data_IF_492263560476
#
_entry.id   IF_492263560476
#
_cell.length_a   1.000
_cell.length_b   1.000
_cell.length_c   1.000
_cell.angle_alpha   90.00
_cell.angle_beta   90.00
_cell.angle_gamma   90.00
#
_symmetry.space_group_name_H-M   'P 1'
#
loop_
_entity.id
_entity.type
_entity.pdbx_description
1 polymer ?
#
# COMPACT_ATOMS: atom_id res chain seq x y z
N UNK A 1 9.11 16.34 5.76
CA UNK A 1 8.13 15.16 6.10
C UNK A 1 8.61 14.07 4.86
N UNK A 2 8.23 12.50 5.75
CA UNK A 2 8.22 11.39 4.55
C UNK A 2 7.37 11.38 3.85
N UNK A 3 7.36 11.25 2.35
CA UNK A 3 6.48 11.25 1.56
C UNK A 3 5.60 10.11 1.83
N UNK A 4 4.64 9.28 1.70
CA UNK A 4 3.88 8.24 2.01
C UNK A 4 3.79 7.34 0.58
N UNK A 5 4.60 6.45 0.65
CA UNK A 5 4.83 5.80 -0.41
C UNK A 5 3.70 4.00 -0.32
N UNK A 6 3.12 3.74 0.85
CA UNK A 6 2.64 2.51 0.84
C UNK A 6 1.21 3.02 1.49
N UNK A 7 -0.44 2.34 0.90
CA UNK A 7 -1.30 2.91 1.40
C UNK A 7 -2.24 1.15 1.68
N UNK A 8 -2.33 0.98 2.64
CA UNK A 8 -3.08 0.34 3.38
C UNK A 8 -5.06 -0.23 2.83
N UNK A 9 -5.07 -1.16 2.96
CA UNK A 9 -6.80 -1.69 2.52
C UNK A 9 -6.89 -3.21 3.17
N UNK A 10 -8.40 -2.81 3.19
CA UNK A 10 -8.65 -4.05 3.86
C UNK A 10 -9.87 -3.96 5.18
N UNK A 11 -10.63 -5.16 5.20
CA UNK A 11 -11.75 -4.62 6.57
C UNK A 11 -12.30 -3.45 6.00
N UNK A 12 -12.77 -2.85 4.84
CA UNK A 12 -14.15 -2.20 5.11
C UNK A 12 -13.06 -0.74 5.29
N UNK A 13 -11.78 -0.92 4.83
CA UNK A 13 -11.31 0.34 4.78
C UNK A 13 -10.11 0.38 3.71
N UNK A 14 -9.63 1.90 3.31
CA UNK A 14 -8.44 1.99 2.38
C UNK A 14 -7.78 3.45 2.84
N UNK A 15 -6.74 3.74 2.40
CA UNK A 15 -5.82 5.00 2.53
C UNK A 15 -6.00 5.71 1.20
N UNK A 16 -6.17 4.65 0.07
CA UNK A 16 -6.13 5.18 -1.18
C UNK A 16 -8.02 4.73 -1.87
N UNK A 17 -8.41 5.12 -2.90
CA UNK A 17 -9.56 4.46 -3.88
C UNK A 17 -9.56 4.79 -5.00
N UNK A 18 -10.50 4.59 -5.82
CA UNK A 18 -10.32 3.89 -7.07
C UNK A 18 -9.95 5.40 -7.79
N UNK A 19 -10.17 6.48 -7.50
CA UNK A 19 -9.63 7.70 -8.37
C UNK A 19 -8.18 7.80 -8.10
N UNK A 20 -7.06 6.72 -7.58
CA UNK A 20 -5.97 7.58 -7.88
C UNK A 20 -4.97 6.11 -8.71
N UNK A 21 -5.48 5.89 -9.68
CA UNK A 21 -4.95 5.10 -10.43
C UNK A 21 -3.85 5.32 -10.77
N UNK A 22 -3.03 6.21 -11.28
CA UNK A 22 -2.06 6.57 -11.28
C UNK A 22 -1.03 6.18 -10.45
N UNK A 23 -1.82 6.36 -9.54
CA UNK A 23 -0.87 6.69 -8.09
C UNK A 23 -0.39 5.13 -7.56
N UNK A 24 -1.77 4.14 -7.63
CA UNK A 24 -1.74 3.07 -7.27
C UNK A 24 -1.27 1.43 -7.98
N UNK A 25 -1.52 2.69 -9.12
CA UNK A 25 -1.62 1.30 -10.28
C UNK A 25 -3.13 0.71 -10.56
N UNK A 26 -3.76 0.59 -11.48
CA UNK A 26 -5.32 -0.29 -11.67
C UNK A 26 -5.63 -1.37 -10.72
N UNK A 27 -4.55 -2.37 -10.40
CA UNK A 27 -5.19 -3.16 -9.32
C UNK A 27 -5.05 -2.68 -8.05
N UNK A 28 -4.18 -2.17 -7.27
CA UNK A 28 -4.12 -1.18 -6.34
C UNK A 28 -5.31 -0.41 -5.71
N UNK A 29 -5.85 0.82 -6.97
CA UNK A 29 -6.92 1.32 -7.19
C UNK A 29 -8.03 0.46 -7.04
N UNK A 30 -8.11 -0.20 -7.78
CA UNK A 30 -9.61 -1.39 -7.77
C UNK A 30 -9.52 -2.03 -6.28
N UNK A 31 -8.62 -2.47 -5.82
CA UNK A 31 -8.33 -3.06 -4.31
C UNK A 31 -8.55 -1.89 -3.15
N UNK A 32 -8.41 -0.70 -2.95
CA UNK A 32 -8.93 -0.01 -2.52
C UNK A 32 -10.26 0.84 -2.49
N UNK A 33 -10.87 0.56 -3.84
CA UNK A 33 -11.91 0.98 -3.81
C UNK A 33 -12.85 -0.66 -3.24
N UNK A 34 -12.28 -1.72 -3.36
CA UNK A 34 -13.46 -2.73 -3.44
C UNK A 34 -13.51 -2.88 -1.47
N UNK A 35 -12.61 -2.33 -1.19
CA UNK A 35 -12.63 -2.57 0.00
C UNK A 35 -13.35 -1.50 0.92
N UNK A 36 -13.42 -0.07 0.09
CA UNK A 36 -14.23 0.61 0.66
C UNK A 36 -15.37 0.61 0.60
N UNK A 37 -15.71 -0.15 -0.76
CA UNK A 37 -17.29 -0.84 -0.87
C UNK A 37 -17.68 -1.64 0.15
N UNK A 38 -17.04 -2.51 0.67
CA UNK A 38 -17.41 -3.48 2.31
C UNK A 38 -17.20 -4.76 1.54
N UNK A 39 -16.45 -4.43 0.44
CA UNK A 39 -16.47 -6.25 -0.42
C UNK A 39 -15.47 -7.49 0.34
N UNK A 40 -15.22 -8.31 0.43
CA UNK A 40 -14.84 -8.92 0.95
C UNK A 40 -13.10 -9.04 0.69
N UNK A 41 -12.78 -7.86 0.72
CA UNK A 41 -11.33 -7.64 0.17
C UNK A 41 -9.79 -8.34 1.42
N UNK A 42 -9.27 -8.94 1.18
CA UNK A 42 -8.39 -9.60 2.33
C UNK A 42 -7.57 -8.00 2.80
N UNK A 43 -7.16 -7.98 4.07
CA UNK A 43 -5.90 -6.91 4.21
C UNK A 43 -4.67 -6.97 3.56
N UNK A 44 -3.95 -5.53 2.90
CA UNK A 44 -2.82 -5.93 2.78
C UNK A 44 -2.37 -4.29 2.34
N UNK A 45 -1.72 -3.72 1.24
CA UNK A 45 -1.11 -2.23 0.85
C UNK A 45 -0.29 -2.39 -0.16
N UNK A 46 -0.47 -1.46 -0.98
CA UNK A 46 -0.22 -0.84 -2.47
C UNK A 46 1.31 -0.27 -1.93
N UNK A 47 2.36 -0.23 -2.80
CA UNK A 47 3.39 0.46 -2.84
C UNK A 47 3.19 1.38 -3.67
N UNK A 48 3.26 2.51 -4.07
CA UNK A 48 2.68 3.62 -5.06
C UNK A 48 3.62 3.28 -6.26
N UNK A 49 2.90 4.10 -7.51
CA UNK A 49 4.13 3.89 -8.89
C UNK A 49 5.01 4.84 -8.86
N UNK A 50 4.82 6.07 -7.93
CA UNK A 50 5.77 6.64 -7.79
C UNK A 50 7.11 6.33 -7.33
N UNK A 51 7.24 5.03 -6.73
CA UNK A 51 8.49 4.72 -5.73
C UNK A 51 8.87 3.84 -7.14
N UNK A 52 8.80 3.72 -7.79
CA UNK A 52 9.11 2.65 -8.76
C UNK A 52 10.21 3.68 -9.40
N UNK A 53 9.74 5.27 -9.63
CA UNK A 53 10.95 6.23 -10.43
C UNK A 53 11.46 6.40 -9.61
N UNK A 54 10.91 6.27 -8.54
CA UNK A 54 11.76 7.27 -7.75
C UNK A 54 13.33 6.05 -7.21
N UNK A 55 13.06 4.70 -7.18
CA UNK A 55 13.59 3.42 -7.29
C UNK A 55 14.89 3.25 -8.40
N UNK A 56 14.63 3.81 -9.29
CA UNK A 56 15.74 4.02 -10.75
C UNK A 56 16.24 5.52 -10.38
N UNK A 57 15.87 6.50 -10.29
CA UNK A 57 16.29 7.64 -10.25
C UNK A 57 17.42 7.48 -9.04
N UNK A 58 16.80 6.56 -7.66
CA UNK A 58 18.22 6.38 -6.66
C UNK A 58 19.10 5.26 -7.31
N UNK A 59 19.36 4.97 -8.46
CA UNK A 59 20.51 3.90 -8.57
C UNK A 59 20.15 2.61 -8.58
N UNK A 60 18.78 2.27 -8.39
CA UNK A 60 18.09 1.12 -8.12
C UNK A 60 18.02 0.80 -6.73
N UNK A 61 18.11 1.51 -5.87
CA UNK A 61 17.72 1.59 -4.21
C UNK A 61 16.68 2.16 -3.85
N UNK A 62 16.15 1.33 -2.79
CA UNK A 62 14.93 2.00 -2.06
C UNK A 62 15.62 3.17 -1.34
N UNK A 63 14.58 4.16 -0.91
CA UNK A 63 14.93 4.85 0.45
C UNK A 63 14.82 4.38 1.81
N UNK A 64 15.31 5.03 3.02
CA UNK A 64 14.97 4.07 4.54
C UNK A 64 13.86 4.15 4.77
N UNK A 65 13.34 5.49 4.29
CA UNK A 65 12.38 5.45 4.33
C UNK A 65 10.56 4.99 3.95
N UNK A 66 10.74 4.15 2.45
CA UNK A 66 10.28 3.02 2.57
C UNK A 66 9.68 1.98 3.26
N UNK A 67 11.27 1.72 3.81
CA UNK A 67 11.36 0.36 4.60
C UNK A 67 10.74 0.10 6.07
N UNK A 68 10.70 1.93 6.37
CA UNK A 68 9.60 1.82 7.94
C UNK A 68 8.77 1.89 7.45
N UNK A 69 7.82 2.27 6.18
CA UNK A 69 6.36 2.35 5.82
C UNK A 69 5.94 0.98 5.53
N UNK A 70 6.74 -0.33 4.96
CA UNK A 70 6.39 -1.27 4.38
C UNK A 70 6.53 -1.97 5.98
N UNK A 71 7.55 -1.98 7.07
CA UNK A 71 7.54 -2.57 8.14
C UNK A 71 6.42 -2.03 9.03
N UNK A 72 5.41 -0.77 9.31
CA UNK A 72 4.18 -0.13 9.43
C UNK A 72 3.29 -1.50 9.44
N UNK A 73 2.83 -1.42 7.77
CA UNK A 73 2.30 -1.78 6.86
C UNK A 73 2.32 -3.24 6.86
N UNK A 74 2.88 -3.91 7.02
CA UNK A 74 2.63 -5.61 7.78
C UNK A 74 2.88 -6.05 9.30
N UNK A 75 2.84 -4.89 10.08
CA UNK A 75 2.10 -4.88 11.40
C UNK A 75 0.97 -4.64 11.38
N UNK A 76 -0.08 -3.84 10.58
CA UNK A 76 -1.36 -3.52 10.66
C UNK A 76 -1.70 -4.38 9.92
N UNK A 77 -1.18 -4.96 8.16
CA UNK A 77 -2.02 -6.19 8.19
C UNK A 77 -2.10 -7.65 8.89
N UNK A 78 -0.92 -7.68 9.62
CA UNK A 78 -1.04 -8.63 10.09
C UNK A 78 -2.22 -8.74 11.76
N UNK A 79 -2.18 -7.47 12.09
CA UNK A 79 -3.35 -7.63 13.39
C UNK A 79 -4.55 -7.66 12.42
N UNK A 80 -4.29 -7.14 11.58
CA UNK A 80 -6.03 -7.39 10.37
C UNK A 80 -6.68 -8.59 10.01
N UNK A 81 -5.26 -9.48 10.27
CA UNK A 81 -5.64 -11.04 9.77
C UNK A 81 -5.73 -11.69 10.66
N UNK A 82 -5.11 -11.29 11.97
CA UNK A 82 -5.03 -11.79 12.98
C UNK A 82 -3.61 -12.83 12.65
N UNK A 83 -2.46 -13.15 11.63
CA UNK A 83 -1.63 -13.56 11.32
C UNK A 83 -0.03 -13.35 11.38
N UNK A 84 0.81 -13.83 11.38
CA UNK A 84 1.92 -13.30 11.30
C UNK A 84 2.63 -13.53 9.35
N UNK A 85 3.11 -12.62 9.63
CA UNK A 85 4.24 -12.77 7.94
C UNK A 85 5.43 -13.22 8.53
N UNK A 86 6.00 -14.41 8.01
CA UNK A 86 7.51 -14.98 8.10
C UNK A 86 7.50 -15.35 9.45
#
# INVERSE_FOLDING_TARGET
MAKKWVYLFGNGKAEGDGSQKDLLGGKGANLAEMALLGLPVPAGFTITTEMCSEYYRRGKKFPPELKKQVEHALVQVEKAMGKKFG
#
